data_IF_528468075645
#
_entry.id   IF_528468075645
#
_cell.length_a   1.000
_cell.length_b   1.000
_cell.length_c   1.000
_cell.angle_alpha   90.00
_cell.angle_beta   90.00
_cell.angle_gamma   90.00
#
_symmetry.space_group_name_H-M   'P 1'
#
loop_
_entity.id
_entity.type
_entity.pdbx_description
1 polymer ?
#
# COMPACT_ATOMS: atom_id res chain seq x y z
N UNK A 1 6.81 3.43 7.67
CA UNK A 1 6.12 2.99 6.49
C UNK A 1 5.20 2.06 7.05
N UNK A 2 3.94 1.85 6.78
CA UNK A 2 3.03 0.88 6.98
C UNK A 2 2.94 -0.48 6.86
N UNK A 3 3.00 -0.53 5.58
CA UNK A 3 3.38 -1.24 4.57
C UNK A 3 4.62 -1.54 3.95
N UNK A 4 5.08 -2.67 3.96
CA UNK A 4 6.56 -3.15 3.29
C UNK A 4 6.95 -2.64 1.70
N UNK A 5 7.76 -2.73 1.18
CA UNK A 5 7.76 -2.28 -0.14
C UNK A 5 7.04 -4.03 -1.10
N UNK A 6 7.71 -5.19 -0.26
CA UNK A 6 7.20 -6.48 -0.66
C UNK A 6 5.71 -6.60 -1.04
N UNK A 7 4.55 -6.23 0.14
CA UNK A 7 3.44 -5.90 -0.22
C UNK A 7 2.73 -4.87 -0.99
N UNK A 8 3.51 -3.60 -1.17
CA UNK A 8 3.21 -2.76 -2.58
C UNK A 8 3.19 -3.41 -3.45
N UNK A 9 4.00 -4.47 -3.22
CA UNK A 9 4.71 -4.97 -5.15
C UNK A 9 3.44 -6.09 -5.42
N UNK A 10 3.68 -6.84 -3.97
CA UNK A 10 2.58 -7.75 -4.09
C UNK A 10 1.17 -7.25 -4.53
N UNK A 11 0.27 -6.67 -4.11
CA UNK A 11 -0.79 -5.40 -4.11
C UNK A 11 -0.87 -5.30 -5.62
N UNK A 12 0.10 -4.81 -6.31
CA UNK A 12 0.64 -4.76 -7.67
C UNK A 12 0.48 -5.67 -8.94
N UNK A 13 0.89 -6.93 -8.21
CA UNK A 13 0.97 -8.07 -9.30
C UNK A 13 -0.25 -8.65 -9.00
N UNK A 14 -0.79 -8.56 -7.83
CA UNK A 14 -2.54 -8.89 -7.69
C UNK A 14 -3.72 -8.61 -9.06
N UNK A 15 -3.24 -7.20 -8.52
CA UNK A 15 -4.16 -6.26 -9.32
C UNK A 15 -3.96 -6.51 -10.75
N UNK A 16 -3.16 -6.53 -11.50
CA UNK A 16 -2.29 -7.24 -12.68
C UNK A 16 -2.68 -8.29 -13.23
N UNK A 17 -2.34 -9.36 -12.33
CA UNK A 17 -3.18 -10.48 -12.75
C UNK A 17 -4.55 -10.42 -12.80
N UNK A 18 -5.61 -9.60 -11.88
CA UNK A 18 -7.07 -9.75 -11.97
C UNK A 18 -7.60 -8.88 -12.74
N UNK A 19 -6.55 -8.15 -14.05
CA UNK A 19 -7.06 -7.79 -14.76
C UNK A 19 -6.75 -7.97 -16.20
N UNK A 20 -5.33 -9.17 -16.23
CA UNK A 20 -5.04 -9.84 -17.72
C UNK A 20 -5.11 -11.19 -17.26
N UNK A 21 -4.99 -11.78 -16.31
CA UNK A 21 -5.53 -13.39 -16.03
C UNK A 21 -7.04 -13.51 -16.02
N UNK A 22 -7.91 -13.55 -16.66
CA UNK A 22 -9.25 -14.07 -16.74
C UNK A 22 -8.96 -15.44 -17.45
N UNK A 23 -8.98 -15.21 -18.84
CA UNK A 23 -8.92 -16.25 -19.78
C UNK A 23 -7.28 -17.03 -19.68
N UNK A 24 -6.39 -16.49 -19.41
CA UNK A 24 -4.99 -17.38 -19.69
C UNK A 24 -4.20 -17.15 -18.42
N UNK A 25 -3.36 -17.92 -17.59
CA UNK A 25 -2.22 -17.43 -16.69
C UNK A 25 -1.65 -16.28 -17.24
N UNK A 26 -0.91 -15.14 -16.39
CA UNK A 26 -0.13 -14.38 -16.75
C UNK A 26 0.81 -14.90 -16.02
N UNK A 27 2.20 -14.53 -17.40
CA UNK A 27 3.34 -15.13 -16.76
C UNK A 27 4.14 -14.50 -15.87
N UNK A 28 5.39 -14.49 -15.18
CA UNK A 28 6.27 -13.91 -14.31
C UNK A 28 6.52 -13.22 -15.43
N UNK A 29 7.59 -12.96 -16.27
CA UNK A 29 7.58 -11.93 -17.02
C UNK A 29 7.50 -10.75 -17.36
N UNK A 30 5.66 -10.96 -17.81
CA UNK A 30 5.16 -10.61 -18.30
C UNK A 30 4.43 -9.04 -16.78
N UNK A 31 4.50 -9.77 -15.72
CA UNK A 31 4.28 -9.31 -14.70
C UNK A 31 5.54 -8.42 -14.24
N UNK A 32 6.60 -8.79 -14.44
CA UNK A 32 7.88 -7.89 -13.72
C UNK A 32 8.21 -6.55 -14.99
N UNK A 33 7.86 -7.51 -16.24
CA UNK A 33 7.67 -6.30 -17.29
C UNK A 33 7.12 -4.99 -16.67
N UNK A 34 5.78 -5.37 -16.92
CA UNK A 34 4.95 -4.05 -16.32
C UNK A 34 4.87 -2.94 -14.95
N UNK A 35 5.40 -3.73 -14.33
CA UNK A 35 5.75 -3.22 -12.90
C UNK A 35 7.25 -2.81 -12.61
N UNK A 36 7.97 -3.15 -13.65
CA UNK A 36 9.12 -2.58 -13.21
C UNK A 36 10.27 -2.91 -12.30
N UNK A 37 10.32 -4.43 -12.53
CA UNK A 37 10.77 -4.80 -10.81
C UNK A 37 11.35 -5.87 -11.34
N UNK A 38 12.42 -6.66 -10.88
CA UNK A 38 13.22 -7.29 -10.80
C UNK A 38 12.57 -9.23 -11.07
N UNK A 39 12.73 -9.69 -12.14
CA UNK A 39 11.67 -11.27 -12.47
C UNK A 39 11.98 -12.42 -11.27
N UNK A 40 13.35 -12.44 -10.59
CA UNK A 40 13.57 -13.21 -9.48
C UNK A 40 13.00 -12.07 -8.26
N UNK A 41 13.43 -11.09 -7.96
CA UNK A 41 12.29 -10.91 -6.31
C UNK A 41 10.87 -11.22 -6.96
N UNK A 42 10.21 -10.73 -7.97
CA UNK A 42 8.38 -10.70 -8.15
C UNK A 42 8.34 -12.34 -7.68
N UNK A 43 9.18 -13.05 -8.77
CA UNK A 43 8.68 -14.20 -8.66
C UNK A 43 8.46 -15.64 -7.00
N UNK A 44 9.29 -14.87 -5.92
CA UNK A 44 9.95 -14.94 -4.88
C UNK A 44 8.49 -14.43 -4.15
N UNK A 45 7.77 -13.29 -4.68
CA UNK A 45 6.85 -13.13 -4.12
C UNK A 45 5.70 -13.34 -4.82
N UNK A 46 5.24 -13.52 -6.09
CA UNK A 46 4.48 -14.63 -6.51
C UNK A 46 4.32 -15.72 -5.96
N UNK A 47 5.37 -16.56 -5.68
CA UNK A 47 5.27 -17.90 -5.11
C UNK A 47 4.46 -17.55 -3.59
N UNK A 48 4.79 -16.82 -2.75
CA UNK A 48 4.58 -16.96 -1.61
C UNK A 48 3.30 -15.96 -1.24
N UNK A 49 2.25 -15.91 -2.46
CA UNK A 49 1.05 -15.53 -3.11
C UNK A 49 -0.35 -16.31 -2.91
N UNK A 50 1.31 -17.53 -4.00
CA UNK A 50 0.54 -18.49 -4.39
C UNK A 50 0.38 -19.49 -3.03
N UNK A 51 1.44 -20.18 -2.38
CA UNK A 51 1.49 -20.52 -0.75
C UNK A 51 0.36 -20.59 -0.06
N UNK A 52 -0.08 -18.85 0.11
CA UNK A 52 -1.40 -18.19 0.89
C UNK A 52 -2.48 -18.25 -0.20
N UNK A 53 -2.62 -19.26 -0.94
CA UNK A 53 -3.85 -19.37 -1.61
C UNK A 53 -4.65 -17.94 -2.53
N UNK A 54 -3.50 -16.89 -2.76
CA UNK A 54 -4.34 -15.64 -3.04
C UNK A 54 -3.82 -16.17 -5.07
N UNK A 55 -3.05 -16.66 -5.34
CA UNK A 55 -2.65 -17.15 -6.67
C UNK A 55 -3.11 -18.11 -6.99
N UNK A 56 -3.30 -18.74 -8.01
CA UNK A 56 -2.79 -20.21 -8.27
C UNK A 56 -1.54 -20.11 -9.40
N UNK A 57 -0.46 -20.92 -9.27
CA UNK A 57 0.75 -20.91 -10.64
C UNK A 57 0.39 -22.64 -11.13
N UNK A 58 0.43 -22.21 -12.37
CA UNK A 58 0.55 -23.24 -13.58
C UNK A 58 1.98 -23.40 -13.75
N UNK A 59 1.92 -24.72 -13.98
CA UNK A 59 4.05 -25.24 -14.59
C UNK A 59 3.63 -25.31 -16.27
N UNK A 60 4.85 -25.06 -16.46
CA UNK A 60 4.65 -25.47 -17.97
C UNK A 60 4.64 -24.42 -19.11
N UNK A 61 4.99 -24.70 -20.52
CA UNK A 61 4.63 -23.44 -21.61
C UNK A 61 3.35 -22.74 -21.34
N UNK A 62 2.17 -23.21 -20.93
CA UNK A 62 1.05 -22.33 -20.54
C UNK A 62 0.88 -22.01 -19.09
N UNK A 63 2.28 -22.36 -18.47
CA UNK A 63 1.91 -21.71 -17.34
C UNK A 63 2.24 -20.17 -16.51
N UNK A 64 1.63 -19.93 -15.71
CA UNK A 64 1.50 -18.72 -14.89
C UNK A 64 1.05 -18.26 -13.77
N UNK A 65 0.69 -17.47 -13.43
CA UNK A 65 -0.10 -17.18 -12.16
C UNK A 65 -1.83 -16.44 -12.81
N UNK A 66 -2.73 -16.47 -12.04
CA UNK A 66 -4.19 -16.81 -11.89
C UNK A 66 -4.60 -16.21 -10.58
N UNK A 67 -5.99 -15.76 -10.32
CA UNK A 67 -6.44 -15.63 -8.91
C UNK A 67 -6.90 -16.93 -8.43
N UNK A 68 -6.52 -17.02 -7.01
CA UNK A 68 -7.56 -18.13 -6.97
C UNK A 68 -8.62 -18.11 -6.28
N UNK A 69 -9.08 -17.14 -6.09
CA UNK A 69 -10.41 -17.48 -5.59
C UNK A 69 -11.34 -15.83 -6.54
N UNK A 70 -12.52 -15.99 -6.65
CA UNK A 70 -13.31 -14.33 -7.45
C UNK A 70 -12.40 -12.52 -6.41
N UNK A 71 -12.33 -11.38 -7.45
CA UNK A 71 -11.55 -10.51 -7.02
C UNK A 71 -12.31 -9.95 -5.77
N UNK A 72 -13.81 -9.84 -5.34
CA UNK A 72 -14.31 -9.69 -4.69
C UNK A 72 -14.41 -10.42 -3.37
N UNK A 73 -13.50 -11.61 -3.45
CA UNK A 73 -13.21 -12.72 -2.03
C UNK A 73 -12.30 -12.20 -1.56
N UNK A 74 -10.93 -11.21 -2.54
CA UNK A 74 -9.41 -11.19 -1.94
C UNK A 74 -9.73 -9.89 -1.42
N UNK A 75 -9.07 -9.80 0.00
CA UNK A 75 -9.20 -8.66 0.72
C UNK A 75 -7.48 -8.32 0.48
N UNK A 76 -7.52 -6.80 0.71
CA UNK A 76 -6.12 -6.38 0.65
C UNK A 76 -5.43 -6.88 1.91
N UNK A 77 -5.78 -7.56 2.86
CA UNK A 77 -5.41 -7.66 3.99
C UNK A 77 -4.64 -9.07 4.12
N UNK A 78 -5.52 -10.16 2.90
CA UNK A 78 -5.36 -11.51 2.66
C UNK A 78 -3.64 -11.42 1.71
N UNK A 79 -3.59 -10.58 0.77
CA UNK A 79 -2.98 -10.14 -0.25
C UNK A 79 -1.95 -9.85 0.72
N UNK A 80 -1.23 -8.94 1.75
CA UNK A 80 -0.70 -8.50 2.38
C UNK A 80 -0.15 -9.52 3.59
N UNK A 81 -1.19 -10.15 4.27
CA UNK A 81 -0.41 -11.28 4.91
C UNK A 81 0.60 -12.06 4.88
N UNK A 82 1.07 -12.96 3.60
CA UNK A 82 2.14 -12.99 3.83
C UNK A 82 3.63 -12.63 3.64
N UNK A 83 3.52 -11.17 3.94
CA UNK A 83 4.64 -10.16 3.74
C UNK A 83 4.53 -9.03 5.17
N UNK A 84 3.49 -9.11 5.71
CA UNK A 84 3.30 -8.04 6.52
C UNK A 84 1.98 -8.37 7.87
N UNK A 85 2.58 -8.53 9.02
CA UNK A 85 1.61 -8.28 10.17
C UNK A 85 0.87 -7.28 10.59
N UNK A 86 -0.09 -6.91 9.84
CA UNK A 86 -1.03 -6.10 9.75
C UNK A 86 -2.02 -5.45 11.19
N UNK A 87 -1.95 -7.23 11.92
CA UNK A 87 -2.49 -6.73 13.41
C UNK A 87 -1.44 -6.54 14.22
N UNK A 88 -0.10 -6.29 14.22
CA UNK A 88 1.26 -6.40 15.07
C UNK A 88 0.53 -4.47 14.92
N UNK A 89 0.13 -4.34 16.33
CA UNK A 89 -0.01 -2.95 16.88
C UNK A 89 1.55 -2.28 17.57
N UNK A 90 2.29 -1.87 16.56
CA UNK A 90 3.54 -1.21 17.06
C UNK A 90 3.30 -0.14 17.84
N UNK A 91 4.10 0.85 18.86
CA UNK A 91 4.33 1.24 19.04
C UNK A 91 4.48 2.62 18.27
N UNK A 92 3.98 4.02 17.98
CA UNK A 92 4.49 5.01 17.01
C UNK A 92 5.52 5.86 17.78
N UNK A 93 6.08 5.32 19.02
CA UNK A 93 7.30 6.19 19.58
C UNK A 93 8.13 5.06 20.02
N UNK A 94 7.77 3.35 19.29
CA UNK A 94 9.12 2.51 19.46
C UNK A 94 9.16 1.74 20.70
N UNK A 95 7.70 2.03 21.63
CA UNK A 95 7.79 1.56 22.71
C UNK A 95 7.06 -0.39 22.92
N UNK A 96 8.86 -1.01 23.51
CA UNK A 96 7.95 -2.28 23.39
C UNK A 96 7.04 -2.86 23.76
N UNK A 97 6.22 -1.65 25.50
CA UNK A 97 5.07 -1.92 26.16
C UNK A 97 4.13 -0.62 26.26
N UNK A 98 3.37 -0.91 24.96
CA UNK A 98 2.75 0.39 24.55
C UNK A 98 1.28 -0.13 24.93
N UNK A 99 0.37 -0.17 25.86
CA UNK A 99 -0.93 -0.38 25.41
C UNK A 99 -2.26 0.31 26.56
N UNK A 100 -3.14 -0.17 26.84
CA UNK A 100 -3.91 0.14 27.48
C UNK A 100 -3.74 0.68 29.16
N UNK A 101 -2.88 -0.36 29.14
CA UNK A 101 -2.21 -0.90 30.86
C UNK A 101 -1.41 0.75 31.16
N UNK A 102 -0.64 1.13 29.99
CA UNK A 102 0.74 2.02 30.28
C UNK A 102 0.91 2.59 28.60
N UNK A 103 -0.13 3.33 28.93
CA UNK A 103 -0.39 4.60 27.17
C UNK A 103 0.91 5.62 27.11
N UNK A 104 1.18 5.48 25.59
CA UNK A 104 2.15 6.72 25.64
C UNK A 104 0.95 7.67 25.29
N UNK A 105 1.60 8.91 25.09
CA UNK A 105 1.05 10.56 24.89
C UNK A 105 -0.05 10.26 23.34
N UNK A 106 1.06 9.24 22.51
CA UNK A 106 0.28 9.14 21.08
C UNK A 106 -0.77 8.13 21.41
N UNK A 107 -0.87 7.39 22.42
CA UNK A 107 -1.27 5.74 21.82
C UNK A 107 -3.30 6.07 21.67
N UNK A 108 -4.06 7.02 22.12
CA UNK A 108 -5.40 6.88 21.72
C UNK A 108 -5.61 7.19 20.51
N UNK A 109 -4.34 8.19 20.26
CA UNK A 109 -5.12 8.90 18.18
C UNK A 109 -4.45 7.75 17.43
N UNK A 110 -3.50 6.87 17.97
CA UNK A 110 -2.64 5.88 17.07
C UNK A 110 -3.17 4.99 16.73
N UNK A 111 -4.25 4.26 18.20
CA UNK A 111 -5.02 3.17 17.72
C UNK A 111 -5.89 4.03 16.53
N UNK A 112 -6.84 4.67 16.81
CA UNK A 112 -7.96 5.30 16.07
C UNK A 112 -7.20 4.51 14.23
N UNK A 113 -6.20 5.68 14.40
CA UNK A 113 -5.42 5.20 12.88
C UNK A 113 -4.93 3.70 12.34
N UNK A 114 -4.48 2.84 13.29
CA UNK A 114 -4.29 1.56 13.04
C UNK A 114 -5.49 1.14 13.04
N UNK A 115 -6.62 1.02 13.37
CA UNK A 115 -7.78 0.38 13.75
C UNK A 115 -8.64 0.81 12.46
N UNK A 116 -8.70 2.23 11.89
CA UNK A 116 -8.85 2.38 10.37
C UNK A 116 -8.50 1.82 9.06
N UNK A 117 -7.01 1.89 9.20
CA UNK A 117 -5.95 1.18 8.30
C UNK A 117 -6.31 -0.15 8.64
N UNK A 118 -6.26 -0.90 9.50
CA UNK A 118 -6.74 -2.55 9.88
C UNK A 118 -8.31 -2.92 9.28
N UNK A 119 -9.51 -1.77 9.33
CA UNK A 119 -10.73 -1.96 8.61
C UNK A 119 -10.43 -1.84 6.76
N UNK A 120 -9.74 -0.74 6.77
CA UNK A 120 -9.14 -0.43 5.25
C UNK A 120 -8.92 -1.98 3.92
N UNK A 121 -7.58 -2.63 5.09
CA UNK A 121 -6.92 -3.35 4.38
C UNK A 121 -8.15 -5.19 4.48
N UNK A 122 -8.94 -4.91 5.34
CA UNK A 122 -10.06 -6.25 5.96
C UNK A 122 -11.05 -5.84 4.64
N UNK A 123 -11.79 -4.87 4.60
CA UNK A 123 -13.09 -4.40 3.94
C UNK A 123 -12.99 -3.99 2.77
N UNK A 124 -11.49 -3.83 2.18
CA UNK A 124 -11.34 -3.25 0.66
C UNK A 124 -10.93 -5.04 0.10
N UNK A 125 -11.19 -4.74 -1.08
CA UNK A 125 -11.24 -5.98 -2.04
C UNK A 125 -10.49 -6.25 -3.10
N UNK A 126 -9.75 -7.08 -4.04
CA UNK A 126 -9.30 -6.25 -4.86
C UNK A 126 -10.66 -5.58 -6.27
N UNK A 127 -11.38 -6.21 -6.36
CA UNK A 127 -12.55 -5.62 -6.85
C UNK A 127 -12.82 -4.52 -7.11
N UNK A 128 -13.27 -4.15 -5.68
CA UNK A 128 -13.13 -2.65 -5.38
C UNK A 128 -11.99 -1.73 -6.07
N UNK A 129 -10.59 -1.81 -5.81
CA UNK A 129 -9.80 -1.40 -6.12
C UNK A 129 -10.30 -1.34 -8.25
N UNK A 130 -10.32 -2.46 -8.76
CA UNK A 130 -10.66 -2.70 -10.40
C UNK A 130 -11.58 -1.85 -11.17
N UNK A 131 -12.73 -1.79 -10.10
CA UNK A 131 -13.87 -0.80 -10.12
C UNK A 131 -13.41 0.66 -10.33
N UNK A 132 -12.96 0.96 -9.37
CA UNK A 132 -11.70 2.29 -9.01
C UNK A 132 -11.04 2.80 -10.32
N UNK A 133 -10.18 1.69 -10.74
CA UNK A 133 -9.34 2.13 -11.90
C UNK A 133 -10.35 2.30 -13.18
N UNK A 134 -11.58 1.03 -13.71
CA UNK A 134 -12.08 1.34 -14.34
C UNK A 134 -12.65 2.39 -14.81
N UNK A 135 -12.66 3.32 -13.54
CA UNK A 135 -13.62 4.60 -13.64
C UNK A 135 -13.01 5.73 -14.10
N UNK A 136 -11.80 5.35 -13.78
CA UNK A 136 -10.27 6.89 -13.84
C UNK A 136 -9.69 6.86 -15.40
N UNK A 137 -9.07 7.79 -15.83
CA UNK A 137 -8.51 7.78 -17.39
C UNK A 137 -6.86 6.94 -16.58
N UNK A 138 -6.52 6.33 -17.61
CA UNK A 138 -5.49 5.38 -17.21
C UNK A 138 -3.93 6.28 -16.76
N UNK A 139 -4.08 5.97 -15.69
CA UNK A 139 -2.58 6.84 -14.60
C UNK A 139 -1.58 5.86 -15.22
N UNK A 140 -0.94 6.00 -16.05
CA UNK A 140 0.62 5.88 -16.59
C UNK A 140 1.38 5.81 -15.02
N UNK A 141 2.27 5.12 -14.77
CA UNK A 141 3.05 5.47 -13.22
C UNK A 141 4.18 6.55 -13.88
N UNK A 142 3.89 7.88 -13.91
CA UNK A 142 4.02 9.02 -14.22
C UNK A 142 4.92 8.54 -12.41
N UNK A 143 6.46 8.70 -12.45
CA UNK A 143 7.51 8.68 -11.04
C UNK A 143 6.88 10.33 -10.65
N UNK A 144 5.80 10.52 -9.97
CA UNK A 144 5.35 12.02 -10.10
C UNK A 144 6.17 12.61 -8.82
N UNK A 145 7.43 12.67 -8.77
CA UNK A 145 8.78 13.42 -7.52
C UNK A 145 7.87 14.72 -7.90
N UNK A 146 6.94 15.31 -8.42
CA UNK A 146 6.88 16.65 -8.23
C UNK A 146 5.40 16.98 -7.56
N UNK A 147 4.46 15.62 -7.64
CA UNK A 147 3.31 15.68 -6.69
C UNK A 147 4.02 15.29 -5.17
N UNK A 148 4.61 14.64 -5.10
CA UNK A 148 5.11 14.48 -3.46
C UNK A 148 5.98 15.25 -2.93
N UNK A 149 6.86 16.48 -3.72
CA UNK A 149 7.32 17.38 -3.93
C UNK A 149 6.35 18.61 -3.09
N UNK A 150 5.19 18.59 -3.63
CA UNK A 150 3.99 19.79 -3.16
C UNK A 150 4.01 19.00 -1.90
N UNK A 151 3.48 17.89 -1.56
CA UNK A 151 2.83 17.78 -0.17
C UNK A 151 3.94 18.02 0.58
N UNK A 152 5.55 18.17 0.89
CA UNK A 152 6.64 18.08 1.28
C UNK A 152 6.47 18.80 1.91
N UNK A 153 6.13 20.35 1.01
CA UNK A 153 6.63 21.37 1.19
C UNK A 153 5.94 22.36 2.69
N UNK A 154 6.52 22.89 3.33
CA UNK A 154 6.09 23.20 4.89
C UNK A 154 5.43 24.76 4.60
N UNK A 155 4.41 24.73 5.00
CA UNK A 155 3.71 25.91 5.14
C UNK A 155 3.96 27.57 4.97
N UNK A 156 4.25 27.40 4.08
CA UNK A 156 4.91 29.42 4.30
C UNK A 156 5.04 30.21 5.57
N UNK A 157 5.82 30.53 5.71
CA UNK A 157 5.70 31.23 7.38
C UNK A 157 5.27 32.51 7.33
N UNK A 158 4.19 32.80 8.07
CA UNK A 158 3.73 34.05 7.98
C UNK A 158 4.54 35.63 8.05
N UNK A 159 3.89 36.61 7.39
CA UNK A 159 4.64 37.61 7.10
C UNK A 159 4.53 38.11 8.20
N UNK A 160 6.56 38.40 8.64
CA UNK A 160 6.35 39.65 10.01
C UNK A 160 5.53 40.42 9.91
N UNK A 161 4.67 40.78 10.88
CA UNK A 161 4.17 42.02 11.19
C UNK A 161 5.22 43.57 11.43
N UNK A 162 5.19 44.26 10.98
CA UNK A 162 6.33 45.60 10.89
C UNK A 162 6.19 45.64 12.53
N UNK A 163 7.26 45.94 13.39
CA UNK A 163 7.45 46.40 14.46
C UNK A 163 6.95 48.23 14.66
N UNK A 164 5.92 48.09 15.38
CA UNK A 164 5.46 50.29 15.63
C UNK A 164 6.54 50.80 15.96
N UNK A 165 7.36 51.25 15.71
CA UNK A 165 8.14 52.62 16.14
C UNK A 165 7.74 52.99 16.76
N UNK A 166 7.99 52.96 18.60
CA UNK A 166 7.42 53.94 19.70
C UNK A 166 8.37 55.52 19.35
N UNK A 167 8.14 56.11 18.93
CA UNK A 167 7.92 57.35 18.76
C UNK A 167 8.49 58.30 20.41
N UNK A 168 9.73 58.48 20.91
CA UNK A 168 10.35 58.87 21.93
C UNK A 168 9.36 60.41 21.92
N UNK A 169 8.62 61.03 22.30
CA UNK A 169 8.36 62.40 23.04
C UNK A 169 9.26 63.06 24.10
N UNK A 170 10.01 63.92 23.98
CA UNK A 170 10.86 64.48 24.82
C UNK A 170 9.83 65.85 24.93
#
# INVERSE_FOLDING_TARGET
MWISGTTQYALRAVLFVAEHGIDEPVRVDAIAAALSVPRNYLSKTLHALARANVLHSGRGPRGGFQLADPPDQISLARVAAPFDDLSARSCLLGRTSCGWKSPCSAHPRWEQVSNALQAFFRDTTIADLLGEIAGRPSMSPTNDRAALAALISPPSAPARRPRASTRRRT
#
